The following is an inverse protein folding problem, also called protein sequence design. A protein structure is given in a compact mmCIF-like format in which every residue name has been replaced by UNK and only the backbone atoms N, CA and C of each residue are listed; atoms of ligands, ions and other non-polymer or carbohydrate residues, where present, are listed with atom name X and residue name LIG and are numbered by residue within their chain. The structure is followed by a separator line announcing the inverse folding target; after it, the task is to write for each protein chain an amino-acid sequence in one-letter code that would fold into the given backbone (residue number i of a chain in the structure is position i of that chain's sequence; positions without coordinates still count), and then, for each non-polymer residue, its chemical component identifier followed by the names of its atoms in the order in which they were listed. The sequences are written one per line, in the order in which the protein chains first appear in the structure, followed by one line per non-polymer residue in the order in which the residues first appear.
data_IF_807330460506
#
_entry.id   IF_807330460506
#
_cell.length_a   1.000
_cell.length_b   1.000
_cell.length_c   1.000
_cell.angle_alpha   90.00
_cell.angle_beta   90.00
_cell.angle_gamma   90.00
#
_symmetry.space_group_name_H-M   'P 1'
#
loop_
_entity.id
_entity.type
_entity.pdbx_description
1 polymer ?
#
# COMPACT_ATOMS: atom_id res chain seq x y z
N UNK A 1 17.86 -1.49 -15.47
CA UNK A 1 17.98 -0.91 -16.55
C UNK A 1 16.04 -0.59 -16.79
N UNK A 2 16.28 0.59 -17.10
CA UNK A 2 14.72 1.64 -16.83
C UNK A 2 14.06 0.98 -18.24
N UNK A 3 12.81 0.39 -17.83
CA UNK A 3 11.81 0.57 -18.87
C UNK A 3 11.40 1.71 -19.13
N UNK A 4 11.07 2.17 -20.54
CA UNK A 4 10.77 3.43 -21.18
C UNK A 4 9.40 2.70 -21.85
N UNK A 5 8.48 3.71 -22.34
CA UNK A 5 7.03 3.52 -22.49
C UNK A 5 6.89 5.48 -23.32
N UNK A 6 6.58 5.62 -24.42
CA UNK A 6 6.12 6.65 -24.73
C UNK A 6 7.19 8.39 -24.14
N UNK A 7 8.26 8.04 -24.07
CA UNK A 7 9.67 9.16 -23.42
C UNK A 7 8.89 9.01 -21.86
N UNK A 8 8.33 8.13 -21.50
CA UNK A 8 8.40 8.12 -19.90
C UNK A 8 9.42 6.82 -18.85
N UNK A 9 9.61 6.96 -18.28
CA UNK A 9 10.57 5.67 -17.34
C UNK A 9 9.37 5.22 -16.31
N UNK A 10 9.32 3.87 -16.35
CA UNK A 10 8.39 2.84 -16.12
C UNK A 10 8.73 2.70 -14.74
N UNK A 11 8.10 2.31 -14.10
CA UNK A 11 8.53 2.00 -12.63
C UNK A 11 8.58 0.86 -12.43
N UNK A 12 9.14 -0.32 -12.04
CA UNK A 12 8.99 -1.63 -12.17
C UNK A 12 8.56 -2.29 -10.78
N UNK A 13 8.92 -1.47 -9.43
CA UNK A 13 8.81 -1.94 -8.46
C UNK A 13 7.63 -1.33 -7.56
N UNK A 14 6.74 -2.13 -7.75
CA UNK A 14 5.29 -1.92 -6.37
C UNK A 14 5.32 -2.23 -5.34
N UNK A 15 5.59 -1.82 -4.50
CA UNK A 15 5.66 -1.61 -2.97
C UNK A 15 5.31 -0.68 -2.03
N UNK A 16 4.78 -1.17 -0.60
CA UNK A 16 5.25 -0.09 0.36
C UNK A 16 6.38 0.10 1.25
N UNK A 17 6.82 1.35 0.97
CA UNK A 17 7.99 2.36 1.79
C UNK A 17 7.42 2.16 3.41
N UNK A 18 8.48 1.79 4.28
CA UNK A 18 8.09 2.47 5.39
C UNK A 18 8.96 3.40 5.73
N UNK A 19 8.92 4.63 6.40
CA UNK A 19 9.29 5.97 6.80
C UNK A 19 9.38 6.09 8.40
N UNK A 20 10.57 6.55 8.24
CA UNK A 20 10.61 6.97 10.23
C UNK A 20 11.10 8.32 10.16
N UNK A 21 10.76 9.30 11.25
CA UNK A 21 11.05 10.94 10.93
C UNK A 21 12.06 11.01 11.91
N UNK A 22 12.82 11.39 11.45
CA UNK A 22 14.56 12.58 12.30
C UNK A 22 14.20 13.95 12.66
N UNK A 23 13.87 14.80 13.32
CA UNK A 23 13.67 15.89 13.07
C UNK A 23 12.68 16.31 12.02
N UNK A 24 12.93 17.63 10.91
CA UNK A 24 12.29 17.59 9.82
C UNK A 24 12.16 16.60 8.83
N UNK A 25 13.21 15.72 8.83
CA UNK A 25 13.51 14.94 7.77
C UNK A 25 12.87 13.11 7.71
N UNK A 26 12.54 12.93 6.59
CA UNK A 26 11.79 11.45 6.14
C UNK A 26 12.94 10.55 5.79
N UNK A 27 13.17 10.10 6.65
CA UNK A 27 14.41 8.37 5.96
C UNK A 27 13.32 7.60 5.86
N UNK A 28 13.49 7.06 4.81
CA UNK A 28 13.23 5.40 4.46
C UNK A 28 13.68 4.41 4.95
N UNK A 29 12.77 3.24 5.62
CA UNK A 29 14.01 2.68 6.21
C UNK A 29 13.73 1.06 5.84
N UNK A 30 12.44 0.09 5.41
CA UNK A 30 12.20 -0.70 5.09
C UNK A 30 11.29 -0.69 3.71
N UNK A 31 11.32 -1.42 2.62
CA UNK A 31 10.47 -1.41 2.16
C UNK A 31 9.81 -3.22 1.39
N UNK A 32 8.22 -3.05 1.46
CA UNK A 32 7.84 -4.15 1.47
C UNK A 32 7.41 -4.29 -0.34
N UNK A 33 8.34 -5.35 -0.97
CA UNK A 33 7.45 -5.72 -2.43
C UNK A 33 6.45 -6.38 -2.66
N UNK A 34 4.73 -5.49 -2.69
CA UNK A 34 4.22 -6.08 -2.55
C UNK A 34 3.88 -6.82 -4.08
N UNK A 35 4.15 -6.35 -4.74
CA UNK A 35 4.28 -7.17 -6.49
C UNK A 35 4.59 -9.07 -6.25
N UNK A 36 5.61 -8.86 -5.19
CA UNK A 36 5.45 -10.34 -4.86
C UNK A 36 4.12 -11.57 -4.75
N UNK A 37 3.30 -10.98 -3.96
CA UNK A 37 2.12 -11.21 -3.61
C UNK A 37 1.10 -10.87 -4.83
N UNK A 38 1.48 -10.02 -5.86
CA UNK A 38 0.33 -9.67 -7.18
C UNK A 38 -1.01 -10.78 -7.43
N UNK A 39 -0.39 -11.71 -7.46
CA UNK A 39 -1.33 -12.89 -7.79
C UNK A 39 -2.60 -13.57 -6.43
N UNK A 40 -2.01 -13.76 -5.65
CA UNK A 40 -2.71 -13.91 -4.59
C UNK A 40 -3.47 -12.56 -4.04
N UNK A 41 -3.20 -11.38 -4.21
CA UNK A 41 -3.85 -10.43 -3.90
C UNK A 41 -5.27 -10.17 -4.89
N UNK A 42 -4.66 -10.32 -6.09
CA UNK A 42 -5.78 -10.25 -7.26
C UNK A 42 -6.77 -10.91 -7.22
N UNK A 43 -6.78 -12.53 -6.79
CA UNK A 43 -7.20 -13.57 -6.32
C UNK A 43 -8.35 -13.68 -5.54
N UNK A 44 -7.70 -12.80 -4.38
CA UNK A 44 -8.48 -12.75 -3.46
C UNK A 44 -9.75 -11.65 -3.58
N UNK A 45 -9.41 -10.59 -4.18
CA UNK A 45 -10.22 -9.35 -3.87
C UNK A 45 -11.62 -9.79 -5.06
N UNK A 46 -10.37 -10.33 -6.09
CA UNK A 46 -11.80 -11.13 -6.97
C UNK A 46 -12.71 -11.59 -6.56
N UNK A 47 -12.44 -12.53 -5.38
CA UNK A 47 -13.24 -13.32 -4.95
C UNK A 47 -14.37 -12.34 -3.75
N UNK A 48 -13.88 -11.36 -3.46
CA UNK A 48 -14.72 -10.72 -2.75
C UNK A 48 -15.44 -9.28 -3.85
N UNK A 49 -15.63 -9.90 -5.38
CA UNK A 49 -16.41 -9.25 -6.36
C UNK A 49 -15.89 -8.10 -6.51
N UNK A 50 -14.63 -7.43 -6.35
CA UNK A 50 -13.49 -6.54 -7.21
C UNK A 50 -13.20 -6.84 -8.33
N UNK A 51 -13.53 -6.13 -9.84
CA UNK A 51 -12.94 -6.06 -10.93
C UNK A 51 -11.24 -5.49 -10.84
N UNK A 52 -10.24 -6.84 -10.84
CA UNK A 52 -9.07 -6.69 -10.09
C UNK A 52 -8.31 -6.56 -11.95
N UNK A 53 -7.54 -6.22 -12.29
CA UNK A 53 -6.54 -6.43 -13.32
C UNK A 53 -5.22 -5.95 -12.94
N UNK A 54 -4.37 -7.39 -13.14
CA UNK A 54 -2.99 -6.52 -12.89
C UNK A 54 -1.91 -7.00 -14.05
N UNK A 55 -2.56 -6.25 -15.17
CA UNK A 55 -1.83 -6.12 -16.21
C UNK A 55 -0.97 -5.33 -16.82
N UNK A 56 0.07 -5.78 -16.64
CA UNK A 56 1.28 -4.76 -16.96
C UNK A 56 1.43 -3.37 -17.69
N UNK A 57 0.78 -3.75 -18.95
CA UNK A 57 0.44 -2.70 -19.84
C UNK A 57 -0.19 -1.88 -19.85
N UNK A 58 -1.78 -2.14 -19.10
CA UNK A 58 -3.06 -1.21 -18.54
C UNK A 58 -2.32 -0.35 -17.25
N UNK A 59 -1.73 -0.82 -16.15
CA UNK A 59 -0.63 -0.49 -15.14
C UNK A 59 -0.05 0.79 -15.73
N UNK A 60 0.79 0.69 -16.87
CA UNK A 60 1.75 1.09 -17.75
C UNK A 60 1.11 2.59 -18.27
N UNK A 61 -0.09 2.10 -19.12
CA UNK A 61 -0.94 3.37 -19.37
C UNK A 61 -1.89 3.80 -18.47
N UNK A 62 -2.06 3.36 -16.91
CA UNK A 62 -2.75 4.21 -16.01
C UNK A 62 -1.90 5.07 -15.19
N UNK A 63 -2.30 6.44 -15.13
CA UNK A 63 -1.27 7.29 -14.98
C UNK A 63 0.11 7.90 -15.77
N UNK A 64 0.00 7.29 -16.60
CA UNK A 64 1.09 7.49 -17.41
C UNK A 64 1.70 9.53 -17.86
N UNK A 65 0.57 10.00 -17.69
CA UNK A 65 0.69 11.87 -17.38
C UNK A 65 1.41 12.33 -16.42
N UNK A 66 1.46 11.06 -15.14
CA UNK A 66 1.91 11.53 -13.71
C UNK A 66 3.10 11.05 -13.92
N UNK A 67 3.63 10.41 -14.97
CA UNK A 67 5.25 9.78 -14.69
C UNK A 67 6.58 10.41 -15.11
N UNK A 68 8.13 10.19 -14.68
CA UNK A 68 9.17 11.28 -14.90
C UNK A 68 9.17 10.83 -17.23
N UNK A 69 9.05 12.18 -17.53
CA UNK A 69 9.92 11.65 -18.67
C UNK A 69 11.21 12.40 -18.72
N UNK A 70 11.72 11.52 -19.95
CA UNK A 70 13.13 11.45 -20.25
C UNK A 70 13.69 13.23 -20.23
N UNK A 71 12.77 13.70 -21.09
CA UNK A 71 13.38 14.84 -21.09
C UNK A 71 12.68 16.35 -20.30
N UNK A 72 11.51 15.75 -19.26
CA UNK A 72 10.69 16.76 -18.47
C UNK A 72 11.83 17.01 -17.18
N UNK A 73 11.91 18.89 -16.87
CA UNK A 73 12.13 19.34 -16.03
C UNK A 73 11.06 19.32 -14.77
N UNK A 74 9.87 18.75 -15.29
CA UNK A 74 8.87 18.41 -14.19
C UNK A 74 8.76 17.50 -13.31
N UNK A 75 9.53 18.19 -12.02
CA UNK A 75 10.08 17.22 -10.74
C UNK A 75 8.57 16.46 -10.34
N UNK A 76 8.56 15.64 -9.81
CA UNK A 76 7.05 15.04 -9.44
C UNK A 76 6.63 15.52 -7.87
N UNK A 77 5.89 16.45 -7.73
CA UNK A 77 5.40 16.93 -6.46
C UNK A 77 4.96 15.75 -5.69
N UNK A 78 5.87 15.52 -4.78
CA UNK A 78 5.10 14.44 -3.80
C UNK A 78 3.99 14.35 -3.22
N UNK A 79 2.81 13.87 -3.30
CA UNK A 79 1.85 14.05 -2.79
C UNK A 79 2.02 13.97 -0.77
N UNK A 80 2.13 14.83 -0.23
CA UNK A 80 1.78 14.21 1.28
C UNK A 80 0.91 13.99 1.57
N UNK A 81 0.23 13.27 1.27
CA UNK A 81 -1.23 12.47 2.15
C UNK A 81 -1.17 11.35 2.87
N UNK A 82 -1.13 11.35 3.84
CA UNK A 82 -1.05 10.33 4.83
C UNK A 82 -2.45 9.69 4.78
N UNK A 83 -3.56 10.05 3.98
CA UNK A 83 -4.85 9.62 3.93
C UNK A 83 -5.02 8.56 4.09
N UNK A 84 -3.79 7.72 2.92
CA UNK A 84 -4.38 5.86 2.99
C UNK A 84 -3.53 5.10 4.39
N UNK A 85 -2.91 5.97 5.12
CA UNK A 85 -2.08 5.21 6.30
C UNK A 85 -2.91 5.06 6.99
N UNK A 86 -3.40 3.71 7.89
CA UNK A 86 -4.26 3.31 8.84
C UNK A 86 -3.25 2.67 9.92
N UNK A 87 -4.41 3.08 11.15
CA UNK A 87 -3.63 2.46 12.21
C UNK A 87 -4.93 1.49 12.97
N UNK A 88 -4.23 0.37 13.06
CA UNK A 88 -4.87 -1.03 13.45
C UNK A 88 -4.40 -1.18 15.02
N UNK A 89 -5.89 -1.23 15.65
CA UNK A 89 -5.33 -2.02 17.03
C UNK A 89 -6.08 -3.00 17.71
N UNK A 90 -5.69 -3.89 18.74
CA UNK A 90 -6.16 -4.63 19.21
C UNK A 90 -7.33 -4.36 20.03
N UNK A 91 -8.76 -4.98 19.94
CA UNK A 91 -9.62 -4.10 20.94
C UNK A 91 -9.92 -5.47 22.00
N UNK A 92 -10.56 -4.95 23.59
CA UNK A 92 -10.14 -3.98 24.04
C UNK A 92 -8.64 -3.11 24.33
N UNK A 93 -7.99 -3.56 24.99
CA UNK A 93 -6.97 -3.42 25.52
C UNK A 93 -5.87 -2.53 24.60
N UNK A 94 -5.79 -2.09 23.47
CA UNK A 94 -5.20 -1.60 22.91
C UNK A 94 -3.04 -1.60 22.75
N UNK A 95 -3.01 -2.63 23.44
CA UNK A 95 -1.38 -3.54 23.93
C UNK A 95 -0.69 -4.01 22.58
N UNK A 96 -1.68 -3.80 21.58
CA UNK A 96 -1.03 -3.72 20.09
C UNK A 96 -1.33 -2.90 18.91
N UNK A 97 -0.59 -2.34 18.69
CA UNK A 97 -0.60 -0.88 17.46
C UNK A 97 0.05 -1.42 15.80
N UNK A 98 -0.63 -1.98 15.36
CA UNK A 98 -0.41 -2.10 13.82
C UNK A 98 -0.41 -1.03 12.91
N UNK A 99 0.17 -1.19 11.78
CA UNK A 99 -0.12 -0.09 10.46
C UNK A 99 -0.80 -0.89 9.51
N UNK A 100 -1.41 -0.34 8.41
CA UNK A 100 -1.94 -0.88 7.30
C UNK A 100 -1.90 0.80 6.56
N UNK A 101 -2.26 -0.19 4.80
CA UNK A 101 -2.33 0.44 3.99
C UNK A 101 -4.13 0.39 3.24
N UNK A 102 -4.67 1.52 3.26
CA UNK A 102 -5.36 1.79 2.33
C UNK A 102 -5.77 1.72 0.78
N UNK A 103 -5.83 0.69 0.01
CA UNK A 103 -4.84 -0.09 -0.98
C UNK A 103 -6.21 0.40 -2.09
N UNK A 104 -7.54 0.74 -1.71
CA UNK A 104 -8.44 0.87 -2.57
C UNK A 104 -9.98 1.26 -1.58
N UNK A 105 -11.07 1.95 -2.29
CA UNK A 105 -12.31 2.71 -1.45
C UNK A 105 -12.41 1.54 0.19
N UNK A 106 -12.45 0.68 0.27
CA UNK A 106 -12.61 -0.03 1.20
C UNK A 106 -11.67 -1.58 1.96
N UNK A 107 -10.60 -1.18 1.11
CA UNK A 107 -9.57 -2.67 1.21
C UNK A 107 -8.46 -1.93 2.17
N UNK A 108 -7.93 -2.79 2.84
CA UNK A 108 -6.65 -2.46 3.54
C UNK A 108 -5.74 -3.47 4.11
N UNK A 109 -4.58 -2.90 3.15
CA UNK A 109 -3.57 -4.58 3.20
C UNK A 109 -2.75 -3.98 5.03
N UNK A 110 -2.18 -5.13 5.59
CA UNK A 110 -1.32 -5.12 6.77
C UNK A 110 -0.68 -6.49 6.48
N UNK A 111 0.61 -6.29 7.75
CA UNK A 111 0.76 -8.05 8.16
C UNK A 111 -0.33 -8.77 8.79
N UNK A 112 0.17 -10.63 8.26
CA UNK A 112 -0.58 -11.13 9.26
C UNK A 112 -0.83 -11.36 10.53
N UNK A 113 0.53 -11.34 10.56
CA UNK A 113 0.81 -11.25 12.31
C UNK A 113 -0.40 -9.96 12.98
N UNK A 114 -0.10 -9.42 12.37
CA UNK A 114 -1.47 -8.46 12.35
C UNK A 114 -2.94 -8.04 12.87
N UNK A 115 -3.46 -8.92 12.06
CA UNK A 115 -4.47 -9.40 11.56
C UNK A 115 -5.89 -10.50 12.59
N UNK A 116 -5.21 -10.04 13.48
CA UNK A 116 -6.07 -10.73 15.20
C UNK A 116 -6.93 -9.60 16.20
N UNK A 117 -8.05 -9.89 16.07
CA UNK A 117 -9.30 -8.79 16.96
C UNK A 117 -9.06 -7.48 17.13
N UNK A 118 -9.14 -6.95 15.87
CA UNK A 118 -8.88 -5.56 15.60
C UNK A 118 -10.01 -4.22 15.51
N UNK A 119 -9.93 -3.15 15.71
CA UNK A 119 -10.63 -2.30 15.04
C UNK A 119 -9.55 -1.20 13.99
N UNK A 120 -10.02 -1.03 12.98
CA UNK A 120 -9.48 0.14 11.62
C UNK A 120 -9.63 1.42 12.52
N UNK A 121 -8.73 2.32 12.71
CA UNK A 121 -8.48 3.54 12.68
C UNK A 121 -7.72 4.45 11.82
N UNK A 122 -8.36 5.23 11.16
CA UNK A 122 -7.64 6.48 9.99
C UNK A 122 -6.73 7.67 10.76
N UNK A 123 -5.98 8.18 10.19
CA UNK A 123 -5.46 9.35 10.68
C UNK A 123 -6.28 10.65 11.30
N UNK A 124 -7.45 10.34 10.47
CA UNK A 124 -8.28 11.33 10.72
C UNK A 124 -9.34 11.24 12.14
N UNK A 125 -8.59 10.10 12.67
CA UNK A 125 -9.41 9.83 13.63
C UNK A 125 -10.93 8.82 13.62
N UNK A 126 -11.14 8.39 12.16
CA UNK A 126 -12.54 7.88 11.82
C UNK A 126 -12.43 6.33 12.06
N UNK A 127 -13.03 5.59 12.82
CA UNK A 127 -12.89 4.11 12.41
C UNK A 127 -13.74 3.91 11.82
N UNK A 128 -13.47 2.91 10.74
CA UNK A 128 -14.63 1.94 9.95
C UNK A 128 -14.12 0.25 10.80
N UNK A 129 -15.61 -0.20 10.85
CA UNK A 129 -14.72 -1.79 11.41
C UNK A 129 -14.89 -2.68 10.14
N UNK A 130 -14.25 -3.97 10.19
CA UNK A 130 -13.65 -4.86 9.40
C UNK A 130 -14.77 -5.94 9.50
N UNK A 131 -15.09 -5.89 7.84
CA UNK A 131 -16.10 -7.19 7.60
C UNK A 131 -15.40 -8.99 7.41
N UNK A 132 -14.12 -8.68 7.06
CA UNK A 132 -13.27 -9.78 6.76
C UNK A 132 -12.07 -9.64 7.15
N UNK A 133 -11.05 -10.74 7.09
CA UNK A 133 -9.82 -10.82 7.13
C UNK A 133 -9.33 -12.03 6.50
N UNK A 134 -8.36 -11.70 6.04
CA UNK A 134 -8.40 -12.79 5.31
C UNK A 134 -6.55 -12.37 5.17
N UNK A 135 -6.15 -13.81 5.98
CA UNK A 135 -5.25 -13.90 6.11
C UNK A 135 -4.23 -14.83 5.13
N UNK A 136 -2.61 -14.84 4.73
CA UNK A 136 -2.28 -15.21 3.45
C UNK A 136 -2.30 -17.11 4.06
N UNK A 137 -2.60 -17.78 3.31
CA UNK A 137 -3.18 -19.09 3.50
C UNK A 137 -1.68 -19.94 4.07
N UNK A 138 -0.77 -19.89 3.50
CA UNK A 138 0.48 -20.00 4.14
C UNK A 138 1.29 -18.93 4.44
N UNK A 139 0.35 -18.30 5.73
CA UNK A 139 1.27 -17.98 6.38
C UNK A 139 1.32 -18.68 8.04
N UNK A 140 2.54 -18.88 8.55
CA UNK A 140 2.81 -19.22 9.65
C UNK A 140 2.81 -18.31 10.81
N UNK A 141 2.54 -18.33 11.52
CA UNK A 141 2.84 -17.71 13.22
C UNK A 141 4.43 -17.53 13.41
N UNK A 142 4.84 -16.26 13.86
CA UNK A 142 6.23 -15.60 13.64
C UNK A 142 6.74 -15.69 12.38
N UNK A 143 6.31 -16.03 11.19
CA UNK A 143 6.89 -16.03 10.31
C UNK A 143 7.29 -14.45 9.62
N UNK A 144 8.38 -14.57 8.81
CA UNK A 144 8.16 -13.44 7.70
C UNK A 144 7.83 -13.74 6.33
N UNK A 145 7.76 -15.08 6.15
CA UNK A 145 7.63 -15.37 4.73
C UNK A 145 5.64 -15.50 4.76
N UNK A 146 5.25 -14.54 3.96
CA UNK A 146 3.74 -14.74 3.60
C UNK A 146 3.29 -13.73 4.77
N UNK A 147 3.72 -13.06 5.66
CA UNK A 147 3.32 -12.20 6.50
C UNK A 147 2.49 -11.02 5.80
N UNK A 148 1.28 -11.05 5.34
CA UNK A 148 0.54 -10.00 4.51
C UNK A 148 -1.18 -10.67 4.73
N UNK A 149 -1.84 -9.90 5.48
CA UNK A 149 -3.28 -9.76 5.40
C UNK A 149 -4.01 -8.56 4.57
N UNK A 150 -5.36 -9.32 4.23
CA UNK A 150 -6.49 -8.21 3.55
C UNK A 150 -7.49 -7.74 4.47
N UNK A 151 -7.74 -7.06 4.92
CA UNK A 151 -8.94 -6.34 5.73
C UNK A 151 -9.73 -5.60 4.83
N UNK A 152 -11.09 -6.12 4.72
CA UNK A 152 -12.14 -5.96 3.83
C UNK A 152 -13.07 -4.67 5.19
N UNK A 153 -13.56 -3.80 4.42
CA UNK A 153 -13.78 -2.73 5.61
C UNK A 153 -15.22 -3.06 5.42
N UNK A 154 -16.25 -2.54 6.15
CA UNK A 154 -17.84 -2.38 6.35
C UNK A 154 -18.67 -1.29 5.60
N UNK A 155 -17.20 -0.44 4.80
CA UNK A 155 -18.13 0.56 4.24
C UNK A 155 -16.74 1.35 3.51
N UNK A 156 -16.85 1.71 2.65
CA UNK A 156 -16.04 2.74 1.90
C UNK A 156 -15.48 4.04 2.67
N UNK A 157 -14.12 4.15 2.39
CA UNK A 157 -13.55 5.23 3.15
C UNK A 157 -13.76 6.39 2.53
N UNK A 158 -13.75 7.15 2.90
CA UNK A 158 -13.78 8.71 2.46
C UNK A 158 -12.60 9.66 2.35
N UNK A 159 -11.35 8.58 2.07
CA UNK A 159 -10.11 8.80 2.06
C UNK A 159 -9.54 8.36 0.62
N UNK A 160 -8.30 9.55 0.20
CA UNK A 160 -7.29 8.77 -1.28
C UNK A 160 -6.78 7.66 -0.58
N UNK A 161 -6.98 6.66 -1.41
CA UNK A 161 -6.39 5.06 -1.23
C UNK A 161 -5.06 5.40 -1.86
N UNK A 162 -4.01 4.89 -1.63
CA UNK A 162 -2.73 4.76 -1.91
C UNK A 162 -2.36 4.61 -3.70
N UNK A 163 -2.09 6.03 -3.95
CA UNK A 163 -1.65 5.90 -5.23
C UNK A 163 -0.23 5.64 -5.41
N UNK A 164 -0.12 5.57 -6.88
CA UNK A 164 1.36 5.47 -7.64
C UNK A 164 2.28 6.82 -7.18
N UNK A 165 3.19 6.79 -6.31
CA UNK A 165 3.76 8.01 -6.19
C UNK A 165 5.37 7.53 -6.72
N UNK A 166 6.07 7.99 -7.53
CA UNK A 166 7.55 7.71 -7.97
C UNK A 166 8.28 8.20 -6.73
N UNK A 167 8.83 7.30 -5.66
CA UNK A 167 10.00 7.39 -5.26
C UNK A 167 11.48 7.49 -5.67
N UNK A 168 12.31 8.98 -5.39
CA UNK A 168 13.02 8.93 -6.24
C UNK A 168 14.58 8.84 -5.15
N UNK A 169 15.33 7.75 -5.28
CA UNK A 169 16.40 7.95 -4.53
C UNK A 169 17.43 8.79 -4.65
N UNK A 170 16.91 10.01 -3.67
CA UNK A 170 18.22 11.05 -3.73
C UNK A 170 19.63 10.31 -4.21
N UNK A 171 20.53 10.32 -4.79
CA UNK A 171 21.59 9.57 -4.74
C UNK A 171 22.54 10.69 -3.56
N UNK A 172 23.06 10.29 -3.07
CA UNK A 172 23.68 11.04 -1.94
C UNK A 172 25.11 10.73 -2.21
N UNK A 173 25.44 12.04 -2.84
CA UNK A 173 27.09 12.10 -3.43
C UNK A 173 27.40 12.79 -2.02
#
# INVERSE_FOLDING_TARGET
MDLISDNFIVPFVIGIPSFFVIGDSQKFDVFVKLSKFGEWITETMRGEGEEVSFELTECIKRHSNERRKINGMTKFIPGNTRDFMVMIYESPDKSKECAGALIAKDIVITLAQCASNLKVMFFSRKTIAIRDIIIHPDYMENSLYNNIAILKLESEAPFIHAQLEPYYFKDHN
#
